data_IF_702543496684
#
_entry.id   IF_702543496684
#
_cell.length_a   1.000
_cell.length_b   1.000
_cell.length_c   1.000
_cell.angle_alpha   90.00
_cell.angle_beta   90.00
_cell.angle_gamma   90.00
#
_symmetry.space_group_name_H-M   'P 1'
#
loop_
_entity.id
_entity.type
_entity.pdbx_description
1 polymer ?
#
# COMPACT_ATOMS: atom_id res chain seq x y z
N UNK A 1 15.96 -0.77 13.22
CA UNK A 1 16.66 -1.60 11.84
C UNK A 1 16.22 -3.03 12.23
N UNK A 2 16.19 -4.08 11.27
CA UNK A 2 16.55 -5.31 11.24
C UNK A 2 17.33 -5.77 10.36
N UNK A 3 18.59 -6.00 11.02
CA UNK A 3 19.90 -5.66 9.81
C UNK A 3 19.62 -7.62 9.30
N UNK A 4 19.55 -8.36 10.31
CA UNK A 4 19.40 -9.33 9.45
C UNK A 4 18.46 -9.79 8.72
N UNK A 5 17.22 -9.45 8.86
CA UNK A 5 16.20 -9.55 7.48
C UNK A 5 16.31 -8.88 6.20
N UNK A 6 17.20 -7.41 5.78
CA UNK A 6 17.59 -7.04 5.31
C UNK A 6 18.74 -7.65 4.62
N UNK A 7 19.72 -7.82 5.32
CA UNK A 7 20.60 -9.35 4.86
C UNK A 7 19.93 -10.14 3.54
N UNK A 8 19.19 -10.87 4.96
CA UNK A 8 18.15 -12.13 3.97
C UNK A 8 17.84 -11.49 2.48
N UNK A 9 17.12 -10.57 2.64
CA UNK A 9 16.37 -9.66 1.86
C UNK A 9 17.26 -9.45 0.27
N UNK A 10 18.36 -8.95 0.32
CA UNK A 10 19.73 -8.62 -0.36
C UNK A 10 20.06 -10.18 -0.85
N UNK A 11 20.37 -10.87 0.02
CA UNK A 11 20.69 -12.41 -0.51
C UNK A 11 19.80 -13.14 -1.11
N UNK A 12 18.49 -13.16 -0.98
CA UNK A 12 17.31 -13.82 -1.62
C UNK A 12 16.97 -13.01 -3.29
N UNK A 13 17.26 -11.70 -3.62
CA UNK A 13 17.13 -11.19 -4.98
C UNK A 13 18.46 -11.18 -5.46
N UNK A 14 19.64 -11.64 -4.72
CA UNK A 14 20.78 -11.98 -5.56
C UNK A 14 21.85 -10.63 -5.32
N UNK A 15 21.68 -9.46 -4.46
CA UNK A 15 21.77 -8.12 -4.56
C UNK A 15 23.37 -8.37 -3.57
N UNK A 16 24.25 -7.41 -3.95
CA UNK A 16 25.18 -7.25 -2.87
C UNK A 16 24.85 -6.33 -1.89
N UNK A 17 24.08 -5.08 -1.99
CA UNK A 17 24.40 -4.34 -1.04
C UNK A 17 22.55 -3.65 -1.28
N UNK A 18 22.02 -3.08 -0.01
CA UNK A 18 21.15 -1.66 -0.10
C UNK A 18 21.78 -0.61 -0.36
N UNK A 19 21.58 0.71 -0.70
CA UNK A 19 22.46 1.98 -0.70
C UNK A 19 21.12 3.13 -0.07
N UNK A 20 21.10 2.81 0.72
CA UNK A 20 19.95 3.84 0.87
C UNK A 20 20.71 5.74 0.94
N UNK A 21 19.89 6.81 0.21
CA UNK A 21 20.22 7.96 0.29
C UNK A 21 19.03 8.92 0.86
N UNK A 22 19.52 10.12 1.06
CA UNK A 22 18.15 11.11 1.24
C UNK A 22 19.25 11.91 1.39
N UNK A 23 18.23 13.17 0.55
CA UNK A 23 18.45 14.49 1.62
C UNK A 23 17.04 15.86 2.00
N UNK A 24 16.88 16.05 2.71
CA UNK A 24 15.85 16.47 3.24
C UNK A 24 14.43 15.55 3.46
N UNK A 25 15.14 14.50 3.99
CA UNK A 25 13.48 13.64 4.26
C UNK A 25 12.79 13.38 2.71
N UNK A 26 13.43 13.39 2.04
CA UNK A 26 13.37 13.13 0.73
C UNK A 26 12.80 11.39 0.03
N UNK A 27 13.20 10.75 1.25
CA UNK A 27 12.81 9.14 0.56
C UNK A 27 12.05 8.53 2.16
N UNK A 28 11.48 8.50 1.80
CA UNK A 28 10.23 7.91 3.24
C UNK A 28 10.86 6.19 3.60
N UNK A 29 11.08 5.94 2.45
CA UNK A 29 10.75 4.35 2.49
C UNK A 29 12.26 4.24 3.73
N UNK A 30 12.75 5.29 3.58
CA UNK A 30 14.89 5.03 3.97
C UNK A 30 14.53 4.81 5.51
N UNK A 31 13.43 6.40 5.83
CA UNK A 31 13.14 6.37 7.49
C UNK A 31 12.69 5.56 7.97
N UNK A 32 11.52 4.69 7.28
CA UNK A 32 10.57 3.53 7.84
C UNK A 32 11.43 2.22 8.01
N UNK A 33 12.45 1.64 6.75
CA UNK A 33 13.09 0.49 6.73
C UNK A 33 14.43 0.72 7.97
N UNK A 34 14.77 1.55 8.26
CA UNK A 34 16.30 2.18 8.42
C UNK A 34 15.44 1.94 10.31
N UNK A 35 14.46 2.60 10.55
CA UNK A 35 13.62 3.15 11.93
C UNK A 35 14.30 4.39 12.20
N UNK A 36 14.01 4.70 11.59
CA UNK A 36 14.83 6.28 11.57
C UNK A 36 13.95 7.63 12.22
N UNK A 37 14.13 8.32 13.32
CA UNK A 37 13.41 9.39 13.64
C UNK A 37 12.58 10.36 12.71
N UNK A 38 11.44 10.04 12.16
CA UNK A 38 10.86 11.37 11.41
C UNK A 38 10.93 12.88 12.10
N UNK A 39 11.35 13.08 13.36
CA UNK A 39 10.85 14.55 13.59
C UNK A 39 12.49 14.96 14.00
N UNK A 40 13.50 14.55 13.72
CA UNK A 40 15.16 14.33 13.84
C UNK A 40 15.47 15.35 12.99
N UNK A 41 16.51 16.52 12.81
CA UNK A 41 17.19 17.39 11.50
C UNK A 41 17.78 16.32 10.38
N UNK A 42 17.43 16.41 9.46
CA UNK A 42 18.25 15.86 8.13
C UNK A 42 18.50 16.95 7.08
N UNK A 43 19.75 18.11 7.27
CA UNK A 43 19.57 19.04 6.47
C UNK A 43 20.50 18.70 5.42
N UNK A 44 21.59 17.76 5.54
CA UNK A 44 22.74 17.31 4.32
C UNK A 44 22.60 16.02 3.69
N UNK A 45 22.93 16.01 3.22
CA UNK A 45 22.76 14.35 2.20
C UNK A 45 23.61 13.37 3.45
N UNK A 46 22.94 12.57 3.46
CA UNK A 46 23.74 11.09 3.87
C UNK A 46 23.31 9.70 2.82
N UNK A 47 24.09 8.99 3.41
CA UNK A 47 24.60 7.68 2.38
C UNK A 47 23.95 6.40 3.86
N UNK A 48 23.90 5.04 3.68
CA UNK A 48 23.67 4.19 4.11
C UNK A 48 23.44 2.89 3.55
N UNK A 49 24.79 2.13 3.73
CA UNK A 49 24.98 0.78 2.84
C UNK A 49 25.28 -0.25 4.05
N UNK A 50 24.18 -1.03 3.65
CA UNK A 50 23.85 -2.37 3.98
C UNK A 50 24.91 -3.49 3.32
N UNK A 51 25.58 -3.99 3.30
CA UNK A 51 26.15 -5.38 3.21
C UNK A 51 25.27 -6.30 2.51
N UNK A 52 24.87 -7.08 1.75
CA UNK A 52 24.29 -8.57 2.06
C UNK A 52 25.15 -9.45 2.97
N UNK A 53 26.60 -9.27 3.07
CA UNK A 53 27.20 -9.90 4.24
C UNK A 53 28.05 -8.98 4.44
N UNK A 54 28.32 -8.93 6.08
CA UNK A 54 28.86 -7.74 6.71
C UNK A 54 28.25 -6.63 7.18
N UNK A 55 29.20 -5.93 7.67
CA UNK A 55 28.92 -4.63 8.55
C UNK A 55 28.57 -3.40 7.91
N UNK A 56 27.64 -2.88 8.27
CA UNK A 56 26.99 -1.98 7.83
C UNK A 56 28.04 -0.81 7.79
N UNK A 57 27.80 0.45 6.46
CA UNK A 57 28.33 1.98 6.82
C UNK A 57 27.68 2.72 6.49
N UNK A 58 27.84 3.71 7.42
CA UNK A 58 27.25 4.98 7.46
C UNK A 58 28.02 6.09 6.65
N UNK A 59 28.03 7.03 5.76
CA UNK A 59 28.99 7.90 5.34
C UNK A 59 27.92 9.32 5.52
N UNK A 60 28.58 9.93 6.23
CA UNK A 60 27.85 11.08 7.16
C UNK A 60 28.23 12.74 6.82
N UNK A 61 28.09 13.78 6.57
CA UNK A 61 28.24 14.92 6.86
C UNK A 61 29.32 15.18 8.05
N UNK A 62 30.16 15.95 8.22
CA UNK A 62 31.03 16.53 9.22
C UNK A 62 30.38 17.54 10.12
N UNK A 63 29.18 18.06 9.36
CA UNK A 63 28.29 19.03 9.90
C UNK A 63 27.48 18.46 10.70
N UNK A 64 26.63 17.71 10.56
CA UNK A 64 25.58 16.40 10.77
C UNK A 64 26.34 14.91 11.11
N UNK A 65 27.14 15.12 11.86
CA UNK A 65 27.98 14.11 12.28
C UNK A 65 27.32 13.41 13.38
N UNK A 66 25.87 13.25 13.44
CA UNK A 66 24.83 12.86 14.95
C UNK A 66 24.13 11.81 14.12
N UNK A 67 23.69 12.17 12.62
CA UNK A 67 22.76 11.27 11.79
C UNK A 67 23.46 10.21 11.63
N UNK A 68 21.97 9.24 11.96
CA UNK A 68 22.65 7.89 11.64
C UNK A 68 23.02 7.39 12.97
N UNK A 69 22.86 7.96 13.97
CA UNK A 69 24.07 7.19 15.25
C UNK A 69 23.28 6.23 15.94
N UNK A 70 21.79 6.07 15.72
CA UNK A 70 21.37 4.58 16.41
C UNK A 70 21.51 3.75 15.22
N UNK A 71 22.00 4.08 13.99
CA UNK A 71 22.51 2.78 13.05
C UNK A 71 23.54 2.10 13.46
N UNK A 72 23.72 0.39 13.66
CA UNK A 72 25.10 -0.04 13.20
C UNK A 72 25.92 -0.13 12.47
N UNK A 73 26.72 -0.27 12.95
CA UNK A 73 28.14 -0.19 11.60
C UNK A 73 29.45 0.67 11.73
N UNK A 74 29.98 0.76 10.49
CA UNK A 74 30.82 2.02 10.19
C UNK A 74 30.55 2.99 10.24
N UNK A 75 31.17 4.25 10.16
CA UNK A 75 30.65 5.42 10.42
C UNK A 75 31.92 6.23 9.40
N UNK A 76 31.79 6.58 8.53
CA UNK A 76 32.93 7.64 7.71
C UNK A 76 32.28 9.05 7.10
N UNK A 77 32.96 9.72 7.85
CA UNK A 77 32.56 11.61 7.79
C UNK A 77 33.02 11.81 6.63
N UNK A 78 32.44 12.88 5.70
CA UNK A 78 32.93 13.58 4.69
C UNK A 78 32.96 15.09 4.84
N UNK A 79 33.87 15.71 4.64
CA UNK A 79 33.71 17.45 4.71
C UNK A 79 33.65 17.98 3.21
N UNK A 80 34.37 17.04 2.01
CA UNK A 80 34.38 18.09 0.89
C UNK A 80 33.40 16.75 0.39
N UNK A 81 32.77 17.17 -1.62
CA UNK A 81 32.39 16.21 -2.26
C UNK A 81 33.44 15.57 -2.82
N UNK A 82 34.58 15.96 -2.84
CA UNK A 82 35.94 14.58 -3.21
C UNK A 82 35.88 13.23 -2.15
N UNK A 83 36.02 14.04 -1.08
CA UNK A 83 35.99 12.59 0.27
C UNK A 83 34.65 11.86 -0.15
N UNK A 84 33.53 12.50 -0.06
CA UNK A 84 32.21 11.95 -0.76
C UNK A 84 32.12 11.15 -1.64
N UNK A 85 33.05 11.17 -2.49
CA UNK A 85 33.05 10.55 -3.79
C UNK A 85 33.96 9.11 -3.52
N UNK A 86 35.11 9.52 -3.12
CA UNK A 86 35.86 8.30 -2.69
C UNK A 86 35.44 7.19 -1.83
N UNK A 87 34.80 7.59 -0.72
CA UNK A 87 34.10 6.73 -0.18
C UNK A 87 32.85 5.78 -0.33
N UNK A 88 32.09 6.17 -1.66
CA UNK A 88 31.29 5.93 -1.99
C UNK A 88 31.71 5.00 -3.43
N UNK A 89 32.72 4.63 -4.12
CA UNK A 89 33.65 4.67 -4.67
C UNK A 89 34.28 3.15 -4.17
N UNK A 90 34.86 3.59 -2.57
CA UNK A 90 35.66 2.64 -1.79
C UNK A 90 34.52 1.49 -1.38
N UNK A 91 32.73 1.55 -1.00
CA UNK A 91 31.74 1.37 -1.06
C UNK A 91 31.43 0.13 -2.07
N UNK A 92 31.45 0.71 -3.36
CA UNK A 92 30.16 0.06 -4.37
C UNK A 92 31.66 -0.11 -5.20
N UNK A 93 32.15 -1.11 -5.10
CA UNK A 93 33.24 -1.88 -6.20
C UNK A 93 32.65 -2.10 -7.56
N UNK A 94 33.41 -1.95 -8.54
CA UNK A 94 32.83 -2.45 -10.41
C UNK A 94 32.31 -3.73 -10.05
N UNK A 95 31.12 -3.74 -10.33
CA UNK A 95 30.19 -4.63 -10.74
C UNK A 95 29.13 -5.12 -9.57
N UNK A 96 29.42 -4.58 -8.51
CA UNK A 96 28.40 -4.07 -7.31
C UNK A 96 27.00 -4.00 -8.02
N UNK A 97 25.95 -5.07 -7.57
CA UNK A 97 24.78 -4.80 -7.76
C UNK A 97 24.18 -4.04 -6.46
N UNK A 98 23.19 -2.94 -6.35
CA UNK A 98 22.93 -2.15 -5.09
C UNK A 98 21.50 -1.42 -5.20
N UNK A 99 20.98 -2.18 -4.55
CA UNK A 99 19.40 -1.77 -4.66
C UNK A 99 19.28 0.01 -4.15
N UNK A 100 18.72 0.53 -4.77
CA UNK A 100 18.20 1.93 -4.17
C UNK A 100 16.70 2.03 -4.66
N UNK A 101 15.82 3.19 -3.91
CA UNK A 101 14.57 3.86 -3.86
C UNK A 101 14.54 4.44 -5.37
N UNK A 102 14.83 3.90 -6.18
CA UNK A 102 15.17 4.11 -8.13
C UNK A 102 13.77 3.13 -8.46
N UNK A 103 13.12 3.72 -9.33
CA UNK A 103 11.95 3.13 -10.53
C UNK A 103 12.69 3.39 -11.51
N UNK A 104 13.15 1.86 -12.08
CA UNK A 104 13.26 1.86 -13.94
C UNK A 104 11.91 2.93 -14.59
N UNK A 105 11.82 3.91 -15.43
CA UNK A 105 10.94 4.58 -16.14
C UNK A 105 9.93 5.29 -15.41
N UNK A 106 10.27 5.20 -14.10
CA UNK A 106 9.10 5.72 -13.05
C UNK A 106 7.92 4.60 -13.34
N UNK A 107 8.34 3.90 -13.05
CA UNK A 107 7.12 2.68 -13.49
C UNK A 107 6.60 2.66 -11.86
N UNK A 108 7.22 2.75 -10.49
CA UNK A 108 6.59 2.75 -9.35
C UNK A 108 6.87 4.31 -8.74
N UNK A 109 6.08 5.10 -8.80
CA UNK A 109 6.56 6.92 -7.92
C UNK A 109 6.56 6.60 -6.91
N UNK A 110 5.99 5.98 -6.36
CA UNK A 110 6.07 5.80 -4.81
C UNK A 110 7.89 5.15 -4.37
N UNK A 111 8.46 4.18 -4.84
CA UNK A 111 9.73 4.20 -4.97
C UNK A 111 10.43 5.12 -5.66
N UNK A 112 10.12 5.99 -6.07
CA UNK A 112 11.04 6.56 -7.04
C UNK A 112 11.23 8.36 -6.25
N UNK A 113 12.56 7.90 -5.68
CA UNK A 113 12.56 8.57 -4.21
C UNK A 113 14.73 9.03 -4.48
N UNK A 114 15.17 8.56 -4.93
CA UNK A 114 16.64 8.90 -5.33
C UNK A 114 16.83 9.94 -6.43
N UNK A 115 17.02 10.83 -6.16
CA UNK A 115 17.27 12.04 -7.60
C UNK A 115 18.33 11.40 -8.77
N UNK A 116 17.87 11.65 -9.92
CA UNK A 116 18.64 11.06 -11.14
C UNK A 116 20.48 11.17 -11.13
N UNK A 117 20.78 12.63 -10.17
CA UNK A 117 22.16 13.06 -10.45
C UNK A 117 22.69 12.13 -9.33
N UNK A 118 22.11 11.41 -8.25
CA UNK A 118 22.97 10.73 -7.20
C UNK A 118 22.96 9.03 -7.64
N UNK A 119 21.73 9.12 -8.53
CA UNK A 119 21.66 7.35 -9.23
C UNK A 119 23.29 7.69 -10.65
N UNK A 120 23.02 8.65 -11.05
CA UNK A 120 24.26 8.96 -12.17
C UNK A 120 25.80 8.81 -11.58
N UNK A 121 25.82 9.06 -9.90
CA UNK A 121 26.83 9.43 -9.61
C UNK A 121 27.34 8.13 -8.72
N UNK A 122 26.49 7.20 -8.36
CA UNK A 122 26.47 6.08 -8.10
C UNK A 122 26.89 4.72 -9.34
N UNK A 123 26.16 5.29 -10.33
CA UNK A 123 26.80 4.24 -11.76
C UNK A 123 28.19 4.77 -11.85
N UNK A 124 28.59 6.08 -11.79
CA UNK A 124 29.84 6.22 -12.58
C UNK A 124 30.76 6.02 -11.48
N UNK A 125 30.83 5.13 -10.97
CA UNK A 125 31.90 3.99 -9.97
C UNK A 125 31.91 2.93 -10.74
N UNK A 126 31.15 2.27 -11.57
CA UNK A 126 30.97 1.08 -12.10
C UNK A 126 29.88 -0.39 -11.30
N UNK A 127 28.71 0.83 -10.37
CA UNK A 127 27.75 0.17 -9.59
C UNK A 127 26.71 -0.28 -10.54
N UNK A 128 25.82 -1.29 -10.68
CA UNK A 128 24.44 -1.55 -10.98
C UNK A 128 23.69 -1.17 -10.22
N UNK A 129 22.94 0.13 -10.76
CA UNK A 129 21.64 0.15 -9.70
C UNK A 129 20.63 -0.52 -10.06
N UNK A 130 20.02 -0.93 -8.81
CA UNK A 130 18.47 -1.85 -9.97
C UNK A 130 17.82 -1.00 -8.62
N UNK A 131 16.16 -1.51 -8.49
CA UNK A 131 15.29 -1.11 -7.95
C UNK A 131 15.59 -1.68 -6.83
N UNK A 132 14.93 -1.30 -5.73
CA UNK A 132 14.70 -1.74 -4.18
C UNK A 132 12.98 -1.65 -3.78
N UNK A 133 12.21 -2.03 -5.34
CA UNK A 133 11.16 -1.70 -5.10
C UNK A 133 10.34 -3.50 -4.45
N UNK A 134 11.41 -4.70 -5.20
CA UNK A 134 10.92 -5.93 -4.15
C UNK A 134 11.21 -6.13 -3.37
N UNK A 135 12.35 -5.41 -2.55
CA UNK A 135 12.92 -5.52 -1.22
C UNK A 135 12.26 -4.77 -0.29
N UNK A 136 12.00 -3.32 -0.32
CA UNK A 136 11.41 -2.48 0.16
C UNK A 136 9.65 -3.22 1.27
N UNK A 137 9.26 -3.72 -0.35
CA UNK A 137 7.75 -4.00 0.38
C UNK A 137 8.15 -5.46 1.36
N UNK A 138 9.09 -5.95 1.60
CA UNK A 138 9.17 -7.32 2.75
C UNK A 138 9.29 -6.33 4.22
N UNK A 139 9.43 -4.82 4.25
CA UNK A 139 9.58 -4.27 5.51
C UNK A 139 8.18 -3.03 5.38
N UNK A 140 7.97 -2.75 4.58
CA UNK A 140 6.47 -1.87 4.26
C UNK A 140 5.07 -2.34 3.91
N UNK A 141 5.17 -3.65 3.21
CA UNK A 141 3.54 -4.08 2.90
C UNK A 141 3.53 -5.53 3.39
N UNK A 142 4.58 -6.05 4.33
CA UNK A 142 4.21 -7.63 4.89
C UNK A 142 3.92 -7.49 6.11
N UNK A 143 2.57 -8.07 5.98
CA UNK A 143 1.75 -8.10 7.17
C UNK A 143 2.06 -9.03 8.09
N UNK A 144 1.97 -8.80 9.61
CA UNK A 144 2.02 -9.81 10.65
C UNK A 144 1.30 -10.59 10.84
N UNK A 145 1.25 -11.90 11.63
CA UNK A 145 -0.09 -12.69 11.98
C UNK A 145 -1.18 -11.78 13.24
N UNK A 146 -0.95 -10.93 13.72
CA UNK A 146 -1.64 -10.20 14.47
C UNK A 146 -2.11 -8.86 13.42
N UNK A 147 -1.89 -8.62 12.39
CA UNK A 147 -2.03 -7.59 11.54
C UNK A 147 -3.39 -8.53 10.63
N UNK A 148 -3.11 -10.02 10.08
CA UNK A 148 -3.90 -10.47 9.20
C UNK A 148 -5.40 -10.98 10.18
N UNK A 149 -5.02 -11.01 11.33
CA UNK A 149 -6.14 -11.23 12.21
C UNK A 149 -7.00 -10.06 12.78
N UNK A 150 -6.46 -9.16 12.68
CA UNK A 150 -7.17 -7.79 12.82
C UNK A 150 -7.93 -7.29 11.59
N UNK A 151 -7.17 -8.01 10.05
CA UNK A 151 -8.26 -7.69 8.82
C UNK A 151 -9.11 -8.23 9.01
N UNK A 152 -8.63 -9.75 9.19
CA UNK A 152 -10.65 -10.68 8.93
C UNK A 152 -11.31 -10.57 10.25
N UNK A 153 -11.04 -10.22 11.21
CA UNK A 153 -11.84 -10.01 12.30
C UNK A 153 -12.73 -8.61 11.90
N UNK A 154 -12.16 -7.55 11.60
CA UNK A 154 -12.74 -6.63 10.83
C UNK A 154 -13.60 -6.56 9.77
N UNK A 155 -13.33 -7.52 8.97
CA UNK A 155 -13.84 -8.14 7.53
C UNK A 155 -15.34 -8.86 8.00
N UNK A 156 -14.82 -9.87 8.87
CA UNK A 156 -16.25 -10.24 9.34
C UNK A 156 -16.83 -9.19 9.88
N UNK A 157 -16.63 -8.23 10.43
CA UNK A 157 -18.18 -7.25 11.39
C UNK A 157 -18.53 -6.83 10.30
N UNK A 158 -17.73 -5.94 9.19
CA UNK A 158 -18.42 -5.01 8.45
C UNK A 158 -19.36 -5.74 6.95
N UNK A 159 -18.90 -7.34 6.89
CA UNK A 159 -20.12 -7.90 5.91
C UNK A 159 -20.81 -8.32 6.67
N UNK A 160 -21.15 -8.46 8.04
CA UNK A 160 -22.21 -8.87 8.90
C UNK A 160 -23.07 -7.53 9.04
N UNK A 161 -22.43 -6.54 9.18
CA UNK A 161 -22.65 -5.01 9.25
C UNK A 161 -23.57 -4.96 8.07
N UNK A 162 -23.51 -5.15 7.01
CA UNK A 162 -23.71 -4.74 5.36
C UNK A 162 -24.43 -5.80 4.93
N UNK A 163 -24.74 -6.89 5.57
CA UNK A 163 -26.32 -8.35 5.48
C UNK A 163 -27.27 -7.18 6.18
N UNK A 164 -26.78 -6.89 7.64
CA UNK A 164 -28.10 -6.14 8.16
C UNK A 164 -28.69 -4.74 7.56
N UNK A 165 -27.72 -3.77 6.91
CA UNK A 165 -28.01 -2.68 6.05
C UNK A 165 -29.06 -3.52 5.12
N UNK A 166 -28.62 -4.09 4.13
CA UNK A 166 -29.12 -4.76 2.75
C UNK A 166 -30.97 -5.28 3.38
N UNK A 167 -30.43 -6.09 4.11
CA UNK A 167 -31.99 -6.75 4.82
C UNK A 167 -33.07 -5.47 5.41
N UNK A 168 -32.95 -4.38 6.19
CA UNK A 168 -33.53 -3.45 6.52
C UNK A 168 -34.20 -2.34 5.27
N UNK A 169 -32.79 -1.97 4.25
CA UNK A 169 -33.22 -1.94 2.93
C UNK A 169 -34.45 -2.27 2.25
N UNK A 170 -33.89 -3.52 2.30
CA UNK A 170 -35.01 -4.43 1.60
C UNK A 170 -36.38 -4.05 2.25
N UNK A 171 -36.68 -4.40 3.46
CA UNK A 171 -37.78 -4.20 4.05
C UNK A 171 -38.19 -2.86 3.74
N UNK A 172 -37.49 -1.52 4.20
CA UNK A 172 -37.67 -0.19 3.76
C UNK A 172 -38.49 0.15 2.57
N UNK A 173 -38.28 -0.29 1.71
CA UNK A 173 -38.52 -0.35 0.18
C UNK A 173 -40.15 -1.02 -0.23
N UNK A 174 -40.36 -2.28 0.31
CA UNK A 174 -41.65 -3.06 0.70
C UNK A 174 -42.39 -2.31 0.93
N UNK A 175 -41.87 -1.26 2.24
CA UNK A 175 -43.02 -0.97 3.05
C UNK A 175 -43.15 0.60 2.29
N UNK A 176 -42.47 0.80 1.29
CA UNK A 176 -42.76 2.44 0.42
C UNK A 176 -41.72 3.87 1.08
N UNK A 177 -41.10 3.24 1.99
CA UNK A 177 -40.08 4.45 2.72
C UNK A 177 -39.17 4.96 1.69
N UNK A 178 -39.06 6.29 2.04
CA UNK A 178 -38.31 7.16 0.79
C UNK A 178 -36.92 6.79 1.58
N UNK A 179 -35.67 6.38 0.33
CA UNK A 179 -34.70 6.07 0.86
C UNK A 179 -33.63 6.99 -0.39
N UNK A 180 -32.35 7.26 -0.04
CA UNK A 180 -31.52 7.99 -1.00
C UNK A 180 -29.75 7.45 -0.52
N UNK A 181 -28.98 7.80 -1.63
CA UNK A 181 -27.26 7.37 -1.28
C UNK A 181 -26.88 7.92 -0.45
N UNK A 182 -27.45 9.14 0.10
CA UNK A 182 -26.88 9.99 1.48
C UNK A 182 -27.46 9.32 2.92
N UNK A 183 -28.92 9.12 2.73
CA UNK A 183 -29.27 8.74 3.83
C UNK A 183 -29.02 6.99 4.57
N UNK A 184 -28.67 6.11 3.62
CA UNK A 184 -28.67 4.71 3.20
C UNK A 184 -26.98 4.90 4.10
N UNK A 185 -25.82 5.73 3.47
CA UNK A 185 -24.53 5.81 3.60
C UNK A 185 -24.58 6.57 5.12
N UNK A 186 -24.83 7.44 5.54
CA UNK A 186 -24.97 7.76 6.92
C UNK A 186 -25.40 6.76 8.00
N UNK A 187 -26.83 6.19 7.69
CA UNK A 187 -27.27 5.09 8.33
C UNK A 187 -26.10 3.59 8.28
N UNK A 188 -25.13 3.40 7.27
CA UNK A 188 -24.49 2.13 7.23
C UNK A 188 -22.81 2.20 8.61
N UNK A 189 -22.94 3.65 7.99
CA UNK A 189 -21.77 4.61 9.10
C UNK A 189 -21.82 3.97 10.47
N UNK A 190 -23.09 4.70 10.90
CA UNK A 190 -23.59 4.18 12.21
C UNK A 190 -23.19 2.92 12.39
N UNK A 191 -24.08 2.12 11.49
CA UNK A 191 -24.40 0.63 11.76
C UNK A 191 -22.47 -0.35 12.28
N UNK A 192 -21.34 0.65 10.93
CA UNK A 192 -20.48 -0.05 11.11
C UNK A 192 -19.60 0.71 12.76
N UNK A 193 -19.87 2.11 12.99
CA UNK A 193 -19.37 2.30 14.10
C UNK A 193 -20.25 1.38 15.40
N UNK A 194 -21.40 1.12 15.45
CA UNK A 194 -21.92 0.59 16.41
C UNK A 194 -21.41 -1.24 16.54
N UNK A 195 -20.92 -1.35 15.61
CA UNK A 195 -19.90 -2.90 15.43
C UNK A 195 -18.69 -3.03 15.58
N UNK A 196 -17.88 -1.70 16.30
CA UNK A 196 -16.65 -1.55 17.23
C UNK A 196 -15.90 -1.62 16.08
N UNK A 197 -15.99 -1.13 14.62
CA UNK A 197 -14.93 -0.87 13.92
C UNK A 197 -14.52 0.86 13.66
N UNK A 198 -13.43 0.71 13.75
CA UNK A 198 -13.19 2.34 12.86
C UNK A 198 -13.04 2.45 10.94
N UNK A 199 -14.20 3.48 10.70
CA UNK A 199 -14.76 3.12 9.15
C UNK A 199 -14.39 4.26 9.00
N UNK A 200 -13.96 5.01 7.40
CA UNK A 200 -14.22 6.09 6.70
C UNK A 200 -15.74 6.00 6.19
N UNK A 201 -15.76 7.26 5.60
CA UNK A 201 -17.46 7.20 5.32
C UNK A 201 -17.70 6.44 3.60
N UNK A 202 -18.47 5.49 4.09
CA UNK A 202 -18.49 4.81 3.22
C UNK A 202 -19.33 5.14 1.73
N UNK A 203 -19.45 4.75 0.20
CA UNK A 203 -19.49 4.90 -0.48
C UNK A 203 -21.14 4.00 -1.00
N UNK A 204 -21.94 5.07 -1.49
CA UNK A 204 -23.38 4.68 -1.43
C UNK A 204 -23.80 5.21 -2.67
N UNK A 205 -23.95 4.46 -4.21
CA UNK A 205 -24.29 4.84 -4.86
C UNK A 205 -25.35 3.84 -6.03
N UNK A 206 -26.36 4.94 -7.13
CA UNK A 206 -27.21 4.89 -7.52
C UNK A 206 -27.43 4.55 -8.96
N UNK A 207 -27.79 3.61 -9.70
CA UNK A 207 -27.55 3.60 -11.69
C UNK A 207 -26.63 3.99 -11.98
N UNK A 208 -26.53 5.44 -12.80
CA UNK A 208 -25.88 6.10 -13.35
C UNK A 208 -24.37 6.57 -12.43
N UNK A 209 -24.44 6.86 -10.66
CA UNK A 209 -23.43 6.73 -10.21
C UNK A 209 -22.32 6.14 -9.58
N UNK A 210 -22.78 4.73 -9.88
CA UNK A 210 -22.24 3.48 -9.59
C UNK A 210 -21.07 3.27 -10.63
N UNK A 211 -20.66 4.40 -11.83
CA UNK A 211 -20.17 4.34 -12.94
C UNK A 211 -19.03 5.34 -12.40
N UNK A 212 -19.35 6.10 -11.64
CA UNK A 212 -18.12 6.72 -11.24
C UNK A 212 -17.46 6.61 -9.76
N UNK A 213 -15.88 6.34 -10.01
CA UNK A 213 -15.79 5.80 -8.90
C UNK A 213 -15.05 7.07 -7.66
N UNK A 214 -14.95 8.35 -8.54
CA UNK A 214 -15.34 9.58 -7.71
C UNK A 214 -16.68 10.34 -7.11
N UNK A 215 -17.78 9.29 -6.99
CA UNK A 215 -19.08 9.81 -6.85
C UNK A 215 -19.11 9.81 -5.51
N UNK A 216 -19.70 10.72 -4.87
CA UNK A 216 -19.44 10.90 -3.57
C UNK A 216 -21.21 11.32 -3.03
N UNK A 217 -22.02 10.36 -2.35
CA UNK A 217 -23.43 11.09 -2.15
C UNK A 217 -23.22 12.66 -0.80
N UNK A 218 -23.70 13.49 -0.94
CA UNK A 218 -23.74 14.66 0.30
C UNK A 218 -25.21 14.65 0.64
N UNK A 219 -25.25 15.22 1.65
CA UNK A 219 -26.80 16.09 1.76
C UNK A 219 -27.59 16.83 1.01
N UNK A 220 -26.73 17.29 0.41
CA UNK A 220 -27.01 18.49 -0.80
C UNK A 220 -27.51 17.79 -2.56
N UNK A 221 -26.42 16.69 -2.79
CA UNK A 221 -26.21 16.15 -3.99
C UNK A 221 -26.45 14.60 -3.28
N UNK A 222 -27.64 14.05 -3.80
CA UNK A 222 -28.25 12.73 -3.71
C UNK A 222 -29.11 12.23 -4.87
N UNK A 223 -29.51 10.35 -4.86
CA UNK A 223 -30.35 10.14 -5.72
C UNK A 223 -31.41 9.34 -5.16
N UNK A 224 -32.88 9.58 -5.29
CA UNK A 224 -33.47 8.41 -4.55
C UNK A 224 -33.17 7.41 -4.91
N UNK A 225 -33.71 5.82 -3.59
CA UNK A 225 -33.30 4.48 -4.11
C UNK A 225 -34.65 3.81 -4.45
N UNK A 226 -34.74 3.43 -5.32
CA UNK A 226 -36.30 3.12 -5.78
C UNK A 226 -36.26 1.48 -6.19
N UNK A 227 -37.33 1.12 -6.35
CA UNK A 227 -37.04 -0.69 -6.98
C UNK A 227 -37.23 -0.29 -8.67
N UNK A 228 -35.93 -1.36 -8.85
CA UNK A 228 -35.70 -1.19 -10.29
C UNK A 228 -34.32 -0.73 -10.38
N UNK A 229 -33.35 -0.12 -9.14
CA UNK A 229 -32.59 0.40 -9.46
C UNK A 229 -31.05 -0.65 -9.11
N UNK A 230 -30.01 -0.48 -9.52
CA UNK A 230 -28.61 -1.08 -9.66
C UNK A 230 -28.20 -0.07 -8.39
N UNK A 231 -27.79 -0.52 -6.90
CA UNK A 231 -26.59 -0.28 -5.97
C UNK A 231 -25.62 -0.85 -5.91
N UNK A 232 -24.47 -0.22 -5.72
CA UNK A 232 -23.40 -0.45 -5.58
C UNK A 232 -23.31 0.58 -4.24
N UNK A 233 -22.20 -0.27 -2.88
CA UNK A 233 -21.75 -0.23 -1.88
C UNK A 233 -20.65 -0.36 -1.57
N UNK A 234 -19.91 0.19 -1.37
CA UNK A 234 -18.11 0.42 -1.07
C UNK A 234 -17.88 0.82 0.07
N UNK A 235 -17.35 0.22 0.91
CA UNK A 235 -17.10 -0.11 2.42
C UNK A 235 -15.49 -0.88 2.81
N UNK A 236 -15.27 0.22 3.72
CA UNK A 236 -13.71 -0.13 4.57
C UNK A 236 -14.26 0.09 6.27
N UNK A 237 -13.47 -0.40 6.97
CA UNK A 237 -12.79 -0.35 7.96
C UNK A 237 -11.62 -1.35 8.59
N UNK A 238 -11.20 -0.83 9.74
CA UNK A 238 -10.78 -1.71 10.47
C UNK A 238 -10.62 -1.84 12.02
N UNK A 239 -10.22 -2.52 12.82
CA UNK A 239 -10.43 -2.37 14.30
C UNK A 239 -9.68 -1.03 14.88
N UNK A 240 -10.23 -0.89 15.98
CA UNK A 240 -8.99 0.30 16.70
C UNK A 240 -7.91 -0.47 17.36
N UNK A 241 -6.62 0.64 16.86
CA UNK A 241 -5.65 0.33 17.14
C UNK A 241 -4.66 0.85 16.22
N UNK A 242 -3.39 1.08 16.58
CA UNK A 242 -2.68 1.60 15.89
C UNK A 242 -1.61 0.85 14.58
N UNK A 243 -2.08 -0.66 14.62
CA UNK A 243 -1.22 -1.78 13.85
C UNK A 243 -2.83 -2.31 12.87
N UNK A 244 -4.19 -1.93 13.31
CA UNK A 244 -4.88 -2.89 13.06
C UNK A 244 -5.11 -2.58 11.33
N UNK A 245 -5.68 -3.52 10.11
CA UNK A 245 -5.20 -3.57 8.81
C UNK A 245 -6.79 -3.25 8.44
N UNK A 246 -6.88 -2.37 7.66
CA UNK A 246 -8.19 -2.21 6.89
C UNK A 246 -8.88 -3.62 6.01
N UNK A 247 -9.83 -4.14 6.12
CA UNK A 247 -11.18 -4.77 5.63
C UNK A 247 -11.24 -3.74 4.34
N UNK A 248 -11.74 -4.61 3.26
CA UNK A 248 -12.37 -3.16 2.07
C UNK A 248 -13.44 -4.16 1.12
N UNK A 249 -13.99 -3.92 0.87
CA UNK A 249 -15.24 -4.65 0.29
C UNK A 249 -16.51 -3.53 -0.63
N UNK A 250 -16.66 -4.19 -2.03
CA UNK A 250 -17.34 -3.48 -2.74
C UNK A 250 -18.46 -4.67 -2.98
N UNK A 251 -20.00 -4.18 -2.91
CA UNK A 251 -20.60 -5.20 -2.98
C UNK A 251 -21.79 -4.01 -3.95
N UNK A 252 -22.22 -4.88 -5.41
CA UNK A 252 -23.37 -4.84 -6.13
C UNK A 252 -25.00 -5.36 -5.48
N UNK A 253 -25.75 -4.53 -5.69
CA UNK A 253 -27.32 -5.14 -5.26
C UNK A 253 -28.04 -4.45 -6.59
N UNK A 254 -29.42 -5.02 -6.43
CA UNK A 254 -30.47 -4.63 -7.13
C UNK A 254 -31.79 -4.81 -6.15
N UNK A 255 -32.80 -3.29 -6.13
CA UNK A 255 -33.41 -3.18 -5.75
C UNK A 255 -34.87 -3.83 -6.56
N UNK A 256 -34.91 -4.73 -6.30
CA UNK A 256 -36.24 -6.12 -6.68
C UNK A 256 -35.66 -7.61 -6.39
N UNK A 257 -36.47 -7.96 -7.65
CA UNK A 257 -36.41 -9.83 -7.54
C UNK A 257 -35.43 -10.01 -8.50
N UNK A 258 -35.30 -11.04 -8.68
CA UNK A 258 -34.09 -12.04 -9.56
C UNK A 258 -34.30 -11.53 -11.12
N UNK A 259 -35.53 -11.58 -10.95
CA UNK A 259 -36.39 -11.70 -12.39
C UNK A 259 -36.62 -10.37 -13.30
N UNK A 260 -36.17 -9.47 -12.28
CA UNK A 260 -36.70 -7.69 -12.75
C UNK A 260 -35.42 -7.49 -13.12
N UNK A 261 -33.48 -8.05 -13.19
CA UNK A 261 -32.29 -7.48 -12.78
C UNK A 261 -32.62 -7.32 -14.66
N UNK A 262 -32.11 -6.65 -15.30
CA UNK A 262 -32.13 -5.80 -16.74
C UNK A 262 -31.08 -7.00 -17.40
N UNK A 263 -31.05 -7.65 -18.27
CA UNK A 263 -30.15 -8.58 -19.06
C UNK A 263 -29.05 -8.28 -19.23
N UNK A 264 -28.88 -6.94 -19.84
CA UNK A 264 -27.28 -6.37 -19.41
C UNK A 264 -26.83 -6.06 -18.33
N UNK A 265 -27.84 -5.40 -16.88
CA UNK A 265 -26.86 -5.98 -16.15
C UNK A 265 -26.55 -7.31 -15.22
N UNK A 266 -27.52 -8.03 -15.43
CA UNK A 266 -27.18 -9.69 -15.17
C UNK A 266 -25.73 -9.94 -16.01
N UNK A 267 -25.45 -9.62 -17.44
CA UNK A 267 -24.20 -9.62 -18.05
C UNK A 267 -23.10 -9.31 -17.43
N UNK A 268 -23.06 -7.83 -16.99
CA UNK A 268 -21.60 -7.72 -16.70
C UNK A 268 -21.81 -7.96 -15.48
N UNK A 269 -22.51 -8.30 -14.72
CA UNK A 269 -21.84 -8.21 -13.03
C UNK A 269 -21.39 -9.55 -13.62
N UNK A 270 -22.41 -10.98 -14.61
CA UNK A 270 -21.04 -11.80 -14.51
C UNK A 270 -20.06 -12.22 -15.16
N UNK A 271 -19.71 -11.12 -16.30
CA UNK A 271 -18.27 -10.82 -16.40
C UNK A 271 -17.44 -10.43 -15.15
N UNK A 272 -17.94 -9.30 -14.60
CA UNK A 272 -17.10 -8.92 -13.40
C UNK A 272 -16.75 -9.79 -12.18
N UNK A 273 -17.73 -10.97 -11.73
CA UNK A 273 -17.32 -11.71 -11.79
C UNK A 273 -16.33 -13.01 -11.59
N UNK A 274 -16.82 -13.12 -12.90
CA UNK A 274 -15.95 -14.28 -13.28
C UNK A 274 -14.82 -13.76 -12.96
N UNK A 275 -14.54 -12.43 -13.50
CA UNK A 275 -12.90 -11.72 -14.06
C UNK A 275 -11.95 -11.44 -12.33
N UNK A 276 -12.81 -11.10 -11.13
CA UNK A 276 -12.59 -11.84 -9.61
C UNK A 276 -12.19 -12.87 -9.81
N UNK A 277 -12.81 -13.94 -9.80
CA UNK A 277 -12.59 -15.27 -9.06
C UNK A 277 -11.89 -16.44 -10.61
N UNK A 278 -11.45 -15.44 -11.42
CA UNK A 278 -10.24 -15.70 -12.43
C UNK A 278 -8.70 -15.39 -11.50
N UNK A 279 -8.82 -14.35 -11.32
CA UNK A 279 -7.52 -13.67 -10.10
C UNK A 279 -7.50 -14.72 -9.36
N UNK A 280 -8.72 -14.49 -8.09
CA UNK A 280 -8.29 -15.55 -7.08
C UNK A 280 -8.01 -16.11 -7.25
N UNK A 281 -8.32 -17.20 -8.41
CA UNK A 281 -7.67 -18.74 -9.24
C UNK A 281 -6.12 -18.85 -9.13
N UNK A 282 -5.87 -17.84 -10.36
CA UNK A 282 -4.94 -17.57 -10.92
C UNK A 282 -3.53 -16.91 -9.75
N UNK A 283 -3.84 -16.70 -8.60
CA UNK A 283 -3.06 -16.67 -7.55
C UNK A 283 -2.80 -17.75 -6.51
N UNK A 284 -3.99 -18.25 -7.11
CA UNK A 284 -4.14 -19.57 -5.80
C UNK A 284 -3.14 -20.58 -6.64
N UNK A 285 -3.29 -21.09 -7.47
CA UNK A 285 -2.31 -21.64 -8.35
C UNK A 285 -1.13 -21.57 -8.34
N UNK A 286 -0.84 -20.18 -8.53
CA UNK A 286 0.89 -19.87 -8.74
C UNK A 286 1.37 -20.45 -7.64
N UNK A 287 0.78 -19.75 -6.07
CA UNK A 287 1.22 -20.29 -4.91
C UNK A 287 1.35 -21.41 -4.14
N UNK A 288 0.12 -21.80 -5.28
CA UNK A 288 0.57 -23.69 -4.74
C UNK A 288 1.54 -24.13 -5.52
N UNK A 289 1.81 -23.79 -6.55
CA UNK A 289 2.78 -24.63 -7.59
C UNK A 289 3.92 -23.79 -6.93
N UNK A 290 4.48 -22.87 -5.91
CA UNK A 290 5.43 -22.15 -5.47
C UNK A 290 5.85 -21.27 -6.49
N UNK A 291 5.44 -20.87 -7.32
CA UNK A 291 5.30 -19.88 -8.64
C UNK A 291 5.55 -18.87 -8.17
N UNK A 292 6.50 -17.72 -8.49
CA UNK A 292 6.12 -15.89 -8.31
C UNK A 292 5.15 -15.60 -9.46
N UNK A 293 4.29 -14.27 -8.08
CA UNK A 293 2.97 -14.46 -8.83
C UNK A 293 3.13 -12.16 -8.62
N UNK A 294 2.93 -11.72 -9.40
CA UNK A 294 3.55 -10.24 -9.86
C UNK A 294 1.68 -9.64 -9.88
N UNK A 295 1.96 -8.50 -9.21
CA UNK A 295 0.60 -7.68 -8.92
C UNK A 295 0.05 -7.26 -10.57
N UNK A 296 0.90 -7.48 -11.48
CA UNK A 296 0.70 -6.89 -13.06
C UNK A 296 0.27 -7.98 -13.79
N UNK A 297 0.47 -9.09 -13.03
CA UNK A 297 -0.23 -10.72 -13.82
C UNK A 297 -1.71 -10.91 -13.21
N UNK A 298 -2.17 -9.95 -12.55
CA UNK A 298 -3.46 -10.49 -12.00
C UNK A 298 -4.65 -9.29 -12.40
#
# INVERSE_FOLDING_TARGET
MELERIQQALADEKLDGWLFYDFRKSNPIAYQVLSLPIEDLYTRRWFYFVPAVGTPTALISAVESHVLHSLPGERRIFRTWQELHTNLEALLHVGTRVAMEYSPMNAIPYVSRVDAGTVELVRSFGAEVVSSADIAQRFGAQLSDEQVETHREAGRRIIATKDRLFAELGENLREGRSLNEYSVQQRFLTHLQNAGVVPDVPHVAVNANCSNPHYEATASHNSPIQRGDLILVDFWARLPGPDAIFADYTWMAFAGTREEIPARQNEIFTIVRRARDAAIAFVREKLAAGERVEGAEV
#
